data_IF_241336152210
#
_entry.id   IF_241336152210
#
_cell.length_a   1.000
_cell.length_b   1.000
_cell.length_c   1.000
_cell.angle_alpha   90.00
_cell.angle_beta   90.00
_cell.angle_gamma   90.00
#
_symmetry.space_group_name_H-M   'P 1'
#
loop_
_entity.id
_entity.type
_entity.pdbx_description
1 polymer ?
#
# COMPACT_ATOMS: atom_id res chain seq x y z
N UNK A 1 -30.79 5.29 -26.15
CA UNK A 1 -30.12 4.10 -25.11
C UNK A 1 -28.82 4.72 -25.49
N UNK A 2 -28.00 5.21 -24.96
CA UNK A 2 -26.33 5.54 -25.15
C UNK A 2 -25.93 4.72 -24.18
N UNK A 3 -24.66 4.14 -24.89
CA UNK A 3 -23.52 3.07 -24.31
C UNK A 3 -23.28 4.15 -23.00
N UNK A 4 -23.28 4.17 -22.08
CA UNK A 4 -22.20 4.63 -20.92
C UNK A 4 -20.84 3.92 -20.93
N UNK A 5 -20.07 5.62 -21.65
CA UNK A 5 -18.83 4.67 -21.43
C UNK A 5 -17.87 4.66 -20.18
N UNK A 6 -17.70 3.27 -20.48
CA UNK A 6 -17.06 2.93 -19.29
C UNK A 6 -15.94 3.76 -18.71
N UNK A 7 -15.87 4.27 -17.97
CA UNK A 7 -15.67 5.30 -17.12
C UNK A 7 -14.08 4.60 -16.48
N UNK A 8 -12.55 4.50 -17.19
CA UNK A 8 -11.57 4.24 -16.62
C UNK A 8 -10.65 5.36 -15.67
N UNK A 9 -11.25 5.25 -14.01
CA UNK A 9 -11.09 6.27 -13.52
C UNK A 9 -10.12 6.17 -12.80
N UNK A 10 -9.02 6.84 -13.88
CA UNK A 10 -7.92 6.97 -13.39
C UNK A 10 -7.54 7.77 -12.42
N UNK A 11 -8.38 9.08 -11.99
CA UNK A 11 -8.48 9.92 -11.19
C UNK A 11 -8.56 9.33 -9.61
N UNK A 12 -9.02 8.65 -9.67
CA UNK A 12 -9.01 7.34 -8.44
C UNK A 12 -8.00 6.92 -7.67
N UNK A 13 -7.30 6.86 -8.01
CA UNK A 13 -5.73 5.69 -7.83
C UNK A 13 -4.79 6.60 -7.28
N UNK A 14 -4.69 7.53 -6.61
CA UNK A 14 -3.84 8.40 -5.60
C UNK A 14 -5.03 8.95 -4.38
N UNK A 15 -6.28 8.80 -4.55
CA UNK A 15 -6.94 9.44 -3.06
C UNK A 15 -7.03 7.71 -1.95
N UNK A 16 -6.66 8.39 -0.91
CA UNK A 16 -6.88 7.56 0.27
C UNK A 16 -8.04 6.39 0.18
N UNK A 17 -8.00 5.65 0.14
CA UNK A 17 -9.43 4.23 0.14
C UNK A 17 -10.23 4.80 1.31
N UNK A 18 -9.13 4.41 2.46
CA UNK A 18 -9.59 4.76 3.99
C UNK A 18 -8.22 4.54 4.97
N UNK A 19 -8.34 5.09 6.09
CA UNK A 19 -7.57 5.02 7.03
C UNK A 19 -7.60 3.70 8.04
N UNK A 20 -6.63 3.07 8.37
CA UNK A 20 -6.42 1.90 9.80
C UNK A 20 -5.93 2.96 10.43
N UNK A 21 -5.42 2.41 12.28
CA UNK A 21 -3.99 2.47 13.11
C UNK A 21 -3.49 1.77 12.82
N UNK A 22 -2.07 2.96 13.68
CA UNK A 22 -1.15 2.42 13.57
C UNK A 22 -0.99 0.89 14.04
N UNK A 23 -1.83 0.39 15.14
CA UNK A 23 -1.28 -0.75 15.29
C UNK A 23 -2.08 -1.78 14.33
N UNK A 24 -2.78 -1.44 13.55
CA UNK A 24 -3.56 -2.62 12.37
C UNK A 24 -2.44 -2.59 11.23
N UNK A 25 -2.04 -1.28 11.15
CA UNK A 25 -1.14 -1.22 9.90
C UNK A 25 0.20 -1.92 10.50
N UNK A 26 0.73 -2.17 11.45
CA UNK A 26 1.76 -2.28 11.73
C UNK A 26 1.92 -4.48 11.97
N UNK A 27 0.32 -4.89 12.05
CA UNK A 27 -0.05 -5.94 12.33
C UNK A 27 0.07 -6.44 11.11
N UNK A 28 -0.76 -5.89 10.22
CA UNK A 28 -0.37 -6.31 8.98
C UNK A 28 0.34 -6.43 7.68
N UNK A 29 1.19 -5.37 8.30
CA UNK A 29 2.51 -5.19 7.57
C UNK A 29 3.80 -6.37 7.93
N UNK A 30 3.61 -6.84 9.10
CA UNK A 30 4.37 -7.96 10.07
C UNK A 30 3.51 -9.44 9.37
N UNK A 31 2.29 -9.76 9.64
CA UNK A 31 1.34 -10.75 8.48
C UNK A 31 2.13 -11.13 7.36
N UNK A 32 2.08 -9.46 6.64
CA UNK A 32 3.14 -9.62 5.15
C UNK A 32 4.70 -10.21 5.03
N UNK A 33 4.97 -9.66 6.10
CA UNK A 33 6.44 -10.23 6.08
C UNK A 33 6.71 -11.33 6.34
N UNK A 34 6.24 -12.04 7.39
CA UNK A 34 5.86 -12.92 7.90
C UNK A 34 5.82 -14.34 6.72
N UNK A 35 4.86 -13.91 6.01
CA UNK A 35 3.70 -14.79 4.78
C UNK A 35 4.69 -14.90 3.32
N UNK A 36 5.58 -13.54 3.28
CA UNK A 36 6.38 -13.60 2.00
C UNK A 36 8.13 -13.49 2.01
N UNK A 37 8.81 -13.90 1.59
CA UNK A 37 10.00 -14.37 1.65
C UNK A 37 10.67 -13.21 0.69
N UNK A 38 11.65 -12.57 1.41
CA UNK A 38 12.60 -11.72 1.02
C UNK A 38 11.80 -10.29 1.28
N UNK A 39 10.33 -10.23 1.62
CA UNK A 39 9.72 -8.85 1.80
C UNK A 39 10.47 -7.94 2.73
N UNK A 40 10.78 -8.43 3.79
CA UNK A 40 11.35 -7.90 5.35
C UNK A 40 12.94 -7.69 4.67
N UNK A 41 13.90 -7.90 4.20
CA UNK A 41 14.99 -7.27 3.39
C UNK A 41 14.90 -6.43 2.03
N UNK A 42 13.44 -6.81 1.62
CA UNK A 42 13.58 -5.62 0.94
C UNK A 42 13.16 -4.26 1.41
N UNK A 43 12.25 -4.07 2.59
CA UNK A 43 11.81 -3.02 3.37
C UNK A 43 12.97 -2.50 3.87
N UNK A 44 13.71 -3.48 4.79
CA UNK A 44 15.19 -2.48 5.24
C UNK A 44 15.63 -1.60 4.49
N UNK A 45 15.81 -2.32 3.13
CA UNK A 45 16.87 -1.94 1.85
C UNK A 45 16.43 -0.91 1.82
N UNK A 46 15.28 -0.50 1.24
CA UNK A 46 14.47 0.71 0.52
C UNK A 46 13.44 1.72 1.32
N UNK A 47 13.30 1.42 2.38
CA UNK A 47 12.54 2.27 3.24
C UNK A 47 13.43 2.78 4.57
N UNK A 48 12.96 3.70 5.46
CA UNK A 48 13.22 4.10 6.61
C UNK A 48 11.89 3.72 7.75
N UNK A 49 11.88 3.61 9.01
CA UNK A 49 10.55 3.82 9.82
C UNK A 49 9.55 5.35 9.27
N UNK A 50 8.56 4.55 9.92
CA UNK A 50 7.39 5.64 10.05
C UNK A 50 7.48 6.76 11.23
N UNK A 51 6.65 7.88 11.28
CA UNK A 51 6.40 8.84 12.21
C UNK A 51 5.50 7.80 13.20
N UNK A 52 5.39 8.63 14.55
CA UNK A 52 4.75 7.98 15.48
C UNK A 52 3.03 8.65 15.24
N UNK A 53 2.67 8.29 13.72
CA UNK A 53 1.00 8.92 13.59
C UNK A 53 0.20 7.66 14.00
N UNK A 54 -0.74 8.30 14.59
CA UNK A 54 -1.99 7.14 15.30
C UNK A 54 -2.73 6.60 14.02
N UNK A 55 -2.74 7.18 13.26
CA UNK A 55 -3.54 6.82 12.08
C UNK A 55 -3.26 6.89 10.76
N UNK A 56 -2.95 5.68 9.58
CA UNK A 56 -2.26 6.05 8.12
C UNK A 56 -3.23 5.40 7.32
N UNK A 57 -3.29 6.15 6.25
CA UNK A 57 -4.05 6.05 4.57
C UNK A 57 -3.42 4.67 4.51
N UNK A 58 -4.77 4.12 3.54
CA UNK A 58 -4.89 3.28 2.84
C UNK A 58 -5.49 3.31 1.71
N UNK A 59 -4.56 2.77 0.58
CA UNK A 59 -4.91 2.70 -0.46
C UNK A 59 -5.47 1.42 -1.80
N UNK A 60 -6.51 1.05 -2.98
CA UNK A 60 -6.82 0.40 -3.39
C UNK A 60 -5.40 -0.18 -4.52
N UNK A 61 -4.71 -1.83 -4.07
CA UNK A 61 -4.17 -1.85 -5.25
C UNK A 61 -4.10 -1.55 -6.17
N UNK A 62 -3.80 -0.78 -7.36
CA UNK A 62 -3.81 -1.15 -8.97
C UNK A 62 -3.63 -1.37 -9.75
N UNK A 63 -3.00 -2.93 -9.16
CA UNK A 63 -2.47 -4.40 -9.91
C UNK A 63 -4.13 -4.41 -10.75
N UNK A 64 -4.21 -4.63 -11.87
CA UNK A 64 -5.47 -5.63 -12.66
C UNK A 64 -5.98 -6.71 -11.80
N UNK A 65 -7.15 -6.97 -11.27
CA UNK A 65 -7.30 -8.60 -10.91
C UNK A 65 -6.49 -8.46 -9.60
N UNK A 66 -6.57 -7.79 -8.60
CA UNK A 66 -5.97 -7.68 -7.25
C UNK A 66 -6.98 -6.84 -6.45
N UNK A 67 -7.80 -7.77 -5.62
CA UNK A 67 -8.55 -6.96 -4.57
C UNK A 67 -7.63 -6.57 -3.48
N UNK A 68 -6.74 -6.34 -3.27
CA UNK A 68 -5.82 -5.90 -2.28
C UNK A 68 -5.60 -4.46 -1.76
N UNK A 69 -5.46 -4.05 -0.60
CA UNK A 69 -5.18 -2.42 -0.13
C UNK A 69 -3.48 -2.60 0.14
N UNK A 70 -3.21 -1.31 -0.24
CA UNK A 70 -2.07 -1.01 0.14
C UNK A 70 -1.89 -0.18 1.48
N UNK A 71 -1.14 -0.54 2.41
CA UNK A 71 -0.74 -0.69 3.93
C UNK A 71 0.70 0.19 3.65
N UNK A 72 0.89 1.38 4.71
CA UNK A 72 2.07 2.29 4.74
C UNK A 72 3.07 1.02 5.54
N UNK A 73 4.28 1.10 4.99
CA UNK A 73 5.41 0.69 5.20
C UNK A 73 6.88 0.89 5.71
N UNK A 74 6.22 2.17 5.59
CA UNK A 74 8.03 3.01 5.91
C UNK A 74 7.54 4.15 4.83
N UNK A 75 8.96 5.13 5.18
CA UNK A 75 8.88 6.49 3.92
C UNK A 75 10.34 5.27 3.18
N UNK A 76 10.46 6.02 1.82
CA UNK A 76 10.89 5.40 0.61
C UNK A 76 12.37 6.29 0.70
N UNK A 77 13.38 5.56 0.93
CA UNK A 77 15.07 6.02 1.07
C UNK A 77 15.27 7.32 0.64
N UNK A 78 14.88 6.63 -0.98
CA UNK A 78 15.33 7.83 -2.18
C UNK A 78 14.37 8.67 -3.03
N UNK A 79 12.73 7.95 -2.30
CA UNK A 79 12.15 9.36 -3.00
C UNK A 79 11.05 9.82 -1.51
N UNK A 80 11.13 11.39 -1.80
CA UNK A 80 9.68 11.53 -0.71
C UNK A 80 8.54 11.18 -0.56
N UNK A 81 8.26 9.48 -0.10
CA UNK A 81 6.95 9.42 -0.53
C UNK A 81 6.89 8.27 0.25
N UNK A 82 5.56 7.64 0.37
CA UNK A 82 5.25 6.81 1.43
C UNK A 82 5.66 5.34 0.72
N UNK A 83 6.28 4.39 1.04
CA UNK A 83 6.17 3.47 0.77
C UNK A 83 5.36 2.11 1.54
N UNK A 84 4.58 1.33 0.24
CA UNK A 84 3.02 1.05 0.53
C UNK A 84 3.70 -0.50 -0.12
N UNK A 85 2.86 -1.54 0.60
CA UNK A 85 2.64 -3.07 0.72
C UNK A 85 1.25 -3.42 0.51
N UNK A 86 1.11 -3.96 -0.64
CA UNK A 86 -0.11 -4.49 -1.11
C UNK A 86 -0.44 -5.98 -0.47
N UNK A 87 -1.44 -5.80 0.38
CA UNK A 87 -1.92 -7.53 0.60
C UNK A 87 -2.19 -8.48 0.44
N UNK A 88 -2.91 -7.97 -1.08
CA UNK A 88 -3.72 -8.81 -1.97
C UNK A 88 -2.39 -9.98 -2.56
N UNK A 89 -3.18 -10.31 -3.62
CA UNK A 89 -2.66 -11.61 -4.09
C UNK A 89 -1.31 -11.76 -5.14
N UNK A 90 -1.05 -10.02 -5.46
CA UNK A 90 -0.16 -9.49 -6.46
C UNK A 90 1.30 -9.47 -5.57
N UNK A 91 1.15 -9.11 -4.68
CA UNK A 91 2.58 -8.79 -3.61
C UNK A 91 3.48 -7.72 -4.09
N UNK A 92 3.01 -7.40 -4.85
CA UNK A 92 3.90 -5.74 -4.56
C UNK A 92 3.86 -4.83 -3.73
N UNK A 93 4.90 -3.78 -4.32
CA UNK A 93 5.21 -2.88 -3.21
C UNK A 93 4.84 -1.57 -4.57
N UNK A 94 4.65 -0.63 -3.97
CA UNK A 94 4.24 0.70 -4.52
C UNK A 94 4.87 2.26 -3.79
N UNK A 95 4.62 3.44 -4.38
CA UNK A 95 5.55 4.27 -3.91
C UNK A 95 3.76 5.14 -3.87
N UNK A 96 3.43 6.30 -2.97
CA UNK A 96 2.58 7.13 -2.39
C UNK A 96 3.15 8.42 -2.09
#
# INVERSE_FOLDING_TARGET
MQPEGRVTSNVGQNYPYTSETAAERAARVDALIAAREGLADKLRAETTPLDENERWWVWKCPTPGCAGLLHAAGYALEKHAVYVVCDGTCAKTFLR
#
